data_IF_547972897906
#
_entry.id   IF_547972897906
#
_cell.length_a   1.000
_cell.length_b   1.000
_cell.length_c   1.000
_cell.angle_alpha   90.00
_cell.angle_beta   90.00
_cell.angle_gamma   90.00
#
_symmetry.space_group_name_H-M   'P 1'
#
loop_
_entity.id
_entity.type
_entity.pdbx_description
1 polymer ?
#
# COMPACT_ATOMS: atom_id res chain seq x y z
N UNK A 1 2.14 30.92 1.41
CA UNK A 1 1.22 30.05 1.87
C UNK A 1 2.09 29.15 2.97
N UNK A 2 1.39 29.36 4.37
CA UNK A 2 2.20 28.74 5.14
C UNK A 2 1.18 27.28 4.96
N UNK A 3 2.68 25.90 5.40
CA UNK A 3 2.07 24.62 5.50
C UNK A 3 1.33 24.68 6.49
N UNK A 4 0.04 24.20 5.74
CA UNK A 4 -0.64 23.66 6.92
C UNK A 4 -0.81 21.92 7.46
N UNK A 5 0.17 22.06 8.55
CA UNK A 5 0.45 20.93 9.17
C UNK A 5 -0.75 20.08 8.86
N UNK A 6 -0.60 18.57 8.99
CA UNK A 6 -1.35 17.44 8.93
C UNK A 6 -1.29 17.19 10.86
N UNK A 7 -2.43 17.44 11.03
CA UNK A 7 -3.34 16.83 12.68
C UNK A 7 -2.65 15.14 12.99
N UNK A 8 -1.90 15.50 13.92
CA UNK A 8 -1.46 14.35 14.31
C UNK A 8 -0.90 13.83 16.05
N UNK A 9 -0.28 12.87 16.27
CA UNK A 9 0.36 12.08 17.20
C UNK A 9 1.48 11.55 17.03
N UNK A 10 2.81 11.45 17.13
CA UNK A 10 3.79 11.01 16.63
C UNK A 10 4.30 9.52 18.16
N UNK A 11 4.45 9.12 18.14
CA UNK A 11 4.78 8.33 18.71
C UNK A 11 6.46 7.16 18.08
N UNK A 12 7.03 7.16 19.33
CA UNK A 12 8.23 5.84 19.10
C UNK A 12 8.09 4.45 19.37
N UNK A 13 7.56 3.42 18.13
CA UNK A 13 6.95 2.32 18.19
C UNK A 13 8.23 1.41 18.14
N UNK A 14 9.30 1.51 17.83
CA UNK A 14 10.56 0.71 17.63
C UNK A 14 11.55 1.82 18.39
N UNK A 15 11.82 2.08 19.77
CA UNK A 15 12.51 2.52 20.30
C UNK A 15 14.52 2.46 20.11
N UNK A 16 14.79 1.33 19.87
CA UNK A 16 16.62 0.78 19.05
C UNK A 16 16.27 1.30 17.93
N UNK A 17 15.29 1.29 17.27
CA UNK A 17 16.04 2.14 15.67
C UNK A 17 15.35 3.10 15.66
N UNK A 18 15.01 4.03 16.31
CA UNK A 18 13.78 4.98 16.50
C UNK A 18 13.07 5.43 15.42
N UNK A 19 12.15 4.37 15.37
CA UNK A 19 10.94 4.46 14.38
C UNK A 19 10.14 5.09 14.98
N UNK A 20 9.25 6.32 14.11
CA UNK A 20 8.42 6.97 14.37
C UNK A 20 7.17 6.00 14.11
N UNK A 21 5.89 6.26 14.74
CA UNK A 21 4.42 5.96 14.25
C UNK A 21 3.42 7.15 14.32
N UNK A 22 2.87 7.73 13.49
CA UNK A 22 2.34 8.60 13.34
C UNK A 22 0.59 8.09 13.47
N UNK A 23 -0.06 9.21 14.52
CA UNK A 23 -1.37 8.79 14.23
C UNK A 23 -2.06 10.34 14.18
N UNK A 24 -2.87 9.98 12.84
CA UNK A 24 -3.51 10.72 12.45
C UNK A 24 -5.04 11.67 13.48
N UNK A 25 -5.15 12.43 13.76
CA UNK A 25 -5.62 13.25 14.26
C UNK A 25 -7.29 14.04 13.87
N UNK A 26 -8.55 13.78 13.61
CA UNK A 26 -9.13 14.57 12.98
C UNK A 26 -9.13 16.07 12.99
N UNK A 27 -9.89 16.52 12.06
CA UNK A 27 -9.50 18.11 12.25
C UNK A 27 -10.18 18.69 13.00
N UNK A 28 -11.14 18.13 12.79
CA UNK A 28 -13.00 18.23 13.19
C UNK A 28 -13.37 18.41 14.65
N UNK A 29 -12.07 17.66 15.60
CA UNK A 29 -12.27 17.47 16.82
C UNK A 29 -11.70 18.49 17.95
N UNK A 30 -11.71 19.92 17.37
CA UNK A 30 -11.20 21.06 17.55
C UNK A 30 -11.48 22.35 18.02
N UNK A 31 -12.92 22.17 18.18
CA UNK A 31 -13.83 22.95 18.91
C UNK A 31 -13.92 23.04 20.21
N UNK A 32 -13.15 23.52 21.06
CA UNK A 32 -13.60 23.95 22.29
C UNK A 32 -14.99 24.30 22.65
N UNK A 33 -15.75 23.71 22.90
CA UNK A 33 -16.99 24.00 23.47
C UNK A 33 -16.95 24.81 25.30
N UNK A 34 -15.96 25.19 25.56
CA UNK A 34 -15.90 25.41 26.50
C UNK A 34 -17.03 26.22 27.24
N UNK A 35 -18.03 25.29 27.41
CA UNK A 35 -19.24 25.98 28.47
C UNK A 35 -19.59 24.67 29.15
N UNK A 36 -19.85 25.13 30.98
CA UNK A 36 -20.25 24.13 31.87
C UNK A 36 -21.35 23.60 31.70
N UNK A 37 -21.34 22.01 32.06
CA UNK A 37 -22.48 21.46 33.13
C UNK A 37 -21.97 20.05 33.29
N UNK A 38 -21.60 19.79 34.08
CA UNK A 38 -21.10 18.58 34.75
C UNK A 38 -22.63 17.48 34.59
N UNK A 39 -22.91 16.68 33.88
CA UNK A 39 -23.28 15.55 33.61
C UNK A 39 -22.81 14.78 33.80
N UNK A 40 -22.74 13.46 34.39
CA UNK A 40 -22.19 12.33 34.56
C UNK A 40 -23.19 11.32 33.70
N UNK A 41 -22.38 11.78 32.40
CA UNK A 41 -23.06 10.25 30.95
C UNK A 41 -22.28 9.43 31.27
N UNK A 42 -23.18 8.23 32.01
CA UNK A 42 -21.97 6.52 31.74
C UNK A 42 -21.78 6.60 30.38
N UNK A 43 -20.72 7.06 29.97
CA UNK A 43 -20.14 7.01 28.65
C UNK A 43 -19.78 5.35 28.52
N UNK A 44 -20.69 4.41 28.60
CA UNK A 44 -21.04 2.94 27.94
C UNK A 44 -20.44 3.54 26.44
N UNK A 45 -19.40 3.67 25.84
CA UNK A 45 -19.51 3.86 24.50
C UNK A 45 -18.04 2.56 24.22
N UNK A 46 -18.82 0.90 24.75
CA UNK A 46 -18.34 0.00 24.49
C UNK A 46 -17.79 -0.61 22.62
N UNK A 47 -17.74 0.62 21.89
CA UNK A 47 -17.23 0.48 20.48
C UNK A 47 -16.27 0.39 20.29
N UNK A 48 -15.22 -0.75 20.17
CA UNK A 48 -13.69 -1.12 20.15
C UNK A 48 -13.71 -0.15 18.81
N UNK A 49 -12.44 0.47 19.20
CA UNK A 49 -11.38 1.29 18.60
C UNK A 49 -10.56 0.66 17.27
N UNK A 50 -10.84 0.42 16.19
CA UNK A 50 -10.38 -0.53 15.34
C UNK A 50 -9.06 0.15 14.87
N UNK A 51 -7.98 -0.06 14.21
CA UNK A 51 -7.31 0.74 13.19
C UNK A 51 -6.79 0.24 11.91
N UNK A 52 -6.94 1.32 10.94
CA UNK A 52 -6.30 1.04 9.76
C UNK A 52 -5.16 1.21 9.80
N UNK A 53 -3.66 0.47 9.85
CA UNK A 53 -2.25 0.86 9.71
C UNK A 53 -2.20 1.12 8.00
N UNK A 54 -1.82 2.02 7.89
CA UNK A 54 -1.31 2.64 6.56
C UNK A 54 0.26 2.60 6.45
N UNK A 55 0.73 1.83 5.68
CA UNK A 55 2.20 1.50 4.49
C UNK A 55 2.11 1.95 3.81
N UNK A 56 3.03 2.78 3.67
CA UNK A 56 3.30 3.99 2.66
C UNK A 56 4.65 2.77 1.27
N UNK A 57 4.33 3.98 -0.25
CA UNK A 57 5.39 3.35 -0.70
C UNK A 57 6.76 3.56 -0.18
N UNK A 58 7.96 3.08 -0.83
CA UNK A 58 9.21 2.85 -0.95
C UNK A 58 9.51 4.68 -0.97
N UNK A 59 8.98 5.05 -1.48
CA UNK A 59 9.61 7.12 -1.16
C UNK A 59 8.37 7.69 -0.30
N UNK A 60 7.66 7.06 0.43
CA UNK A 60 6.77 7.67 1.37
C UNK A 60 7.72 8.31 2.53
N UNK A 61 7.03 9.26 3.45
CA UNK A 61 7.34 9.37 4.67
C UNK A 61 6.22 9.95 5.32
N UNK A 62 6.27 10.05 6.69
CA UNK A 62 5.01 10.96 7.17
C UNK A 62 4.65 11.86 6.62
N UNK A 63 2.93 11.72 6.42
CA UNK A 63 2.07 12.59 5.74
C UNK A 63 2.76 13.16 3.99
N UNK A 64 3.79 12.25 3.61
CA UNK A 64 3.68 12.52 2.16
C UNK A 64 2.88 11.76 1.51
N UNK A 65 1.47 11.61 1.37
CA UNK A 65 0.76 10.65 0.97
C UNK A 65 -1.14 11.80 1.36
N UNK A 66 -1.23 12.84 0.44
CA UNK A 66 -2.39 13.87 1.35
C UNK A 66 -3.66 13.25 2.21
N UNK A 67 -3.85 12.15 0.60
CA UNK A 67 -5.14 11.67 0.77
C UNK A 67 -5.28 10.87 2.35
N UNK A 68 -4.61 10.27 3.05
CA UNK A 68 -4.38 9.53 4.22
C UNK A 68 -5.10 10.52 5.37
N UNK A 69 -4.59 11.85 5.65
CA UNK A 69 -5.32 12.98 6.43
C UNK A 69 -6.94 12.86 5.87
N UNK A 70 -7.20 13.11 4.69
CA UNK A 70 -8.65 13.05 4.31
C UNK A 70 -9.57 12.00 4.58
N UNK A 71 -8.69 10.12 4.60
CA UNK A 71 -8.78 9.26 5.07
C UNK A 71 -9.59 9.22 6.17
N UNK A 72 -8.12 9.69 7.31
CA UNK A 72 -8.72 9.54 8.98
C UNK A 72 -9.80 10.34 9.02
N UNK A 73 -9.89 11.76 8.68
CA UNK A 73 -11.69 12.47 8.44
C UNK A 73 -12.75 11.50 8.20
N UNK A 74 -12.22 11.16 7.27
CA UNK A 74 -13.77 10.42 6.47
C UNK A 74 -13.90 9.37 7.45
N UNK A 75 -12.59 8.44 8.45
CA UNK A 75 -12.98 6.94 9.33
C UNK A 75 -13.55 7.64 10.39
N UNK A 76 -12.87 8.31 10.70
CA UNK A 76 -13.40 9.52 12.37
C UNK A 76 -14.45 9.68 12.24
N UNK A 77 -15.83 10.26 11.35
CA UNK A 77 -16.63 10.40 11.51
C UNK A 77 -17.93 9.27 11.27
N UNK A 78 -17.27 8.48 10.60
CA UNK A 78 -18.07 7.42 10.02
C UNK A 78 -19.59 6.58 11.36
N UNK A 79 -20.38 7.07 10.97
CA UNK A 79 -21.71 6.59 11.72
C UNK A 79 -22.12 5.79 12.29
N UNK A 80 -20.91 4.23 11.84
CA UNK A 80 -21.78 2.97 11.65
C UNK A 80 -21.40 2.14 12.79
N UNK A 81 -21.35 3.26 14.14
CA UNK A 81 -20.90 2.70 15.47
C UNK A 81 -19.46 1.82 15.62
N UNK A 82 -18.87 1.87 14.82
CA UNK A 82 -17.49 1.60 15.23
C UNK A 82 -16.08 2.51 14.99
N UNK A 83 -15.37 2.90 16.13
CA UNK A 83 -14.65 4.41 16.11
C UNK A 83 -13.36 4.10 15.42
N UNK A 84 -12.60 4.21 14.60
CA UNK A 84 -11.22 4.08 13.13
C UNK A 84 -10.50 5.10 13.42
N UNK A 85 -9.30 4.65 14.08
CA UNK A 85 -7.71 5.49 13.97
C UNK A 85 -6.94 4.73 12.91
N UNK A 86 -6.32 6.23 12.09
CA UNK A 86 -5.57 5.98 10.85
C UNK A 86 -4.04 5.97 11.57
N UNK A 87 -3.53 5.00 11.43
CA UNK A 87 -2.02 5.01 12.03
C UNK A 87 -0.97 4.77 11.19
N UNK A 88 0.07 5.12 11.08
CA UNK A 88 1.22 4.82 10.07
C UNK A 88 2.88 4.97 10.31
N UNK A 89 3.34 3.88 10.30
CA UNK A 89 4.52 4.00 10.84
C UNK A 89 5.48 3.88 9.75
N UNK A 90 6.56 4.83 10.30
CA UNK A 90 7.51 5.48 9.57
C UNK A 90 8.68 3.43 9.67
N UNK A 91 8.27 3.27 8.38
CA UNK A 91 9.93 1.65 8.81
C UNK A 91 10.97 2.07 8.01
N UNK A 92 12.18 1.02 8.48
CA UNK A 92 13.98 1.73 8.02
C UNK A 92 13.66 1.47 6.44
N UNK A 93 12.48 1.45 5.31
CA UNK A 93 12.87 1.25 4.23
C UNK A 93 12.19 2.38 3.94
N UNK A 94 11.11 3.48 4.71
CA UNK A 94 10.58 4.58 4.05
C UNK A 94 11.73 5.19 3.52
N UNK A 95 10.89 6.34 3.11
CA UNK A 95 11.64 7.25 1.85
C UNK A 95 12.75 7.27 1.36
N UNK A 96 14.33 7.43 1.47
CA UNK A 96 15.39 7.06 0.67
C UNK A 96 15.99 5.65 0.87
N UNK A 97 15.59 5.14 1.81
CA UNK A 97 16.43 4.01 2.99
C UNK A 97 15.72 2.31 2.44
N UNK A 98 14.68 2.43 1.60
CA UNK A 98 14.82 1.17 0.74
C UNK A 98 15.65 0.42 -0.08
N UNK A 99 16.63 1.17 -0.41
CA UNK A 99 17.78 0.19 -0.88
C UNK A 99 18.43 -0.42 0.25
N UNK A 100 18.51 -0.31 0.57
CA UNK A 100 19.64 -0.66 2.14
C UNK A 100 18.85 -1.54 3.25
N UNK A 101 17.77 -1.89 2.79
CA UNK A 101 16.71 -2.80 4.14
C UNK A 101 15.62 -3.86 3.01
N UNK A 102 15.12 -4.61 3.52
CA UNK A 102 14.20 -5.93 2.75
C UNK A 102 12.59 -5.86 3.50
N UNK A 103 11.97 -6.73 2.70
CA UNK A 103 10.66 -7.23 2.87
C UNK A 103 10.54 -7.86 3.95
N UNK A 104 11.46 -8.82 4.47
CA UNK A 104 11.61 -9.36 5.54
C UNK A 104 11.62 -8.23 7.19
N UNK A 105 12.25 -7.54 7.04
CA UNK A 105 12.55 -6.28 7.79
C UNK A 105 11.36 -5.39 7.80
N UNK A 106 10.58 -5.36 6.58
CA UNK A 106 9.54 -4.18 6.62
C UNK A 106 8.17 -5.42 7.13
N UNK A 107 8.31 -6.83 7.07
CA UNK A 107 7.56 -7.46 8.15
C UNK A 107 7.61 -7.29 9.88
N UNK A 108 8.55 -7.39 10.17
CA UNK A 108 9.63 -7.32 11.41
C UNK A 108 9.01 -6.37 12.08
N UNK A 109 8.96 -5.06 11.28
CA UNK A 109 8.96 -3.58 12.27
C UNK A 109 7.38 -3.46 12.07
N UNK A 110 6.74 -3.92 11.06
CA UNK A 110 4.77 -4.06 11.29
C UNK A 110 4.61 -4.60 11.75
N UNK A 111 5.01 -5.67 12.22
CA UNK A 111 4.61 -6.87 13.42
C UNK A 111 5.14 -5.80 14.91
N UNK A 112 5.95 -5.48 15.25
CA UNK A 112 6.71 -4.58 16.10
C UNK A 112 5.30 -3.35 16.05
N UNK A 113 5.48 -2.39 14.88
CA UNK A 113 4.14 -1.52 15.05
C UNK A 113 2.88 -2.03 15.38
N UNK A 114 2.13 -3.31 14.89
CA UNK A 114 0.96 -3.72 15.21
C UNK A 114 1.06 -4.12 17.37
N UNK A 115 2.28 -4.35 17.64
CA UNK A 115 2.61 -4.98 19.07
C UNK A 115 2.51 -3.46 20.07
N UNK A 116 3.33 -2.50 19.51
CA UNK A 116 3.00 -1.38 19.72
C UNK A 116 1.55 -0.76 20.03
N UNK A 117 0.70 -1.19 18.99
CA UNK A 117 -0.67 -0.49 18.80
C UNK A 117 -1.18 -1.07 20.28
N UNK A 118 -1.06 -2.15 19.71
CA UNK A 118 -1.68 -3.66 20.79
C UNK A 118 -1.50 -3.20 22.49
N UNK A 119 -0.76 -2.60 22.99
CA UNK A 119 -0.01 -2.60 24.05
C UNK A 119 -0.32 -0.81 24.65
N UNK A 120 -0.44 0.14 23.93
CA UNK A 120 -0.90 1.46 23.86
C UNK A 120 -2.14 2.08 24.36
N UNK A 121 -2.49 2.18 25.66
CA UNK A 121 -4.15 2.42 25.95
C UNK A 121 -4.32 3.58 25.31
N UNK A 122 -4.04 4.52 25.34
CA UNK A 122 -4.17 5.47 24.59
C UNK A 122 -4.72 5.02 23.18
N UNK A 123 -4.17 4.49 22.61
CA UNK A 123 -4.65 4.06 20.88
C UNK A 123 -6.34 3.20 20.69
N UNK A 124 -6.43 2.98 22.44
CA UNK A 124 -7.91 2.24 22.33
C UNK A 124 -8.08 1.20 22.44
N UNK A 125 -7.38 -0.02 21.50
CA UNK A 125 -7.25 -0.71 21.35
C UNK A 125 -7.64 -2.28 22.25
N UNK A 126 -8.57 -2.98 22.35
CA UNK A 126 -8.64 -3.96 23.30
C UNK A 126 -8.40 -5.18 22.30
N UNK A 127 -8.30 -6.55 22.89
CA UNK A 127 -8.55 -7.67 21.90
C UNK A 127 -9.91 -8.09 21.03
N UNK A 128 -10.80 -6.98 21.27
CA UNK A 128 -11.66 -6.85 20.23
C UNK A 128 -11.71 -6.35 19.45
N UNK A 129 -10.73 -5.45 18.80
CA UNK A 129 -10.00 -4.56 18.23
C UNK A 129 -9.66 -4.76 16.64
N UNK A 130 -9.90 -4.71 15.71
CA UNK A 130 -9.67 -4.73 14.69
C UNK A 130 -8.30 -4.29 14.03
N UNK A 131 -7.37 -4.87 13.43
CA UNK A 131 -6.45 -3.80 12.75
C UNK A 131 -6.33 -4.43 11.25
N UNK A 132 -6.11 -3.73 10.90
CA UNK A 132 -6.74 -3.58 9.08
C UNK A 132 -4.82 -2.79 8.56
N UNK A 133 -4.44 -3.80 7.67
CA UNK A 133 -3.19 -3.31 7.27
C UNK A 133 -3.60 -2.67 5.27
N UNK A 134 -2.82 -1.58 4.93
CA UNK A 134 -3.20 -0.92 3.67
C UNK A 134 -2.17 -0.19 3.51
N UNK A 135 -1.83 -1.11 1.92
CA UNK A 135 -0.47 -0.83 1.10
C UNK A 135 -0.76 -0.22 0.17
N UNK A 136 0.08 0.81 0.31
CA UNK A 136 -0.11 2.09 -0.99
C UNK A 136 1.31 2.10 -2.01
N UNK A 137 1.07 2.25 -2.95
CA UNK A 137 2.28 1.69 -3.99
C UNK A 137 2.63 0.62 -3.66
N UNK A 138 4.51 0.39 -4.11
CA UNK A 138 5.03 -0.70 -3.31
C UNK A 138 4.72 -0.67 -1.57
N UNK A 139 4.21 0.12 -0.99
CA UNK A 139 3.92 -0.87 0.54
C UNK A 139 3.13 -1.52 -0.03
N UNK A 140 1.98 -2.09 -0.85
CA UNK A 140 0.91 -3.22 -1.54
C UNK A 140 2.08 -4.46 -1.00
N UNK A 141 3.32 -4.72 -1.05
CA UNK A 141 4.35 -5.87 -0.85
C UNK A 141 4.04 -6.67 0.15
N UNK A 142 3.66 -5.85 1.21
CA UNK A 142 3.79 -5.70 2.38
C UNK A 142 2.27 -5.82 3.00
N UNK A 143 0.93 -4.94 2.20
CA UNK A 143 -0.19 -4.75 2.50
C UNK A 143 -1.15 -5.64 2.16
N UNK A 144 -2.61 -6.11 2.93
CA UNK A 144 -3.64 -6.84 2.79
C UNK A 144 -4.66 -6.44 1.91
N UNK A 145 -4.91 -4.34 1.74
CA UNK A 145 -5.50 -3.84 0.85
C UNK A 145 -4.14 -2.91 -0.12
N UNK A 146 -4.55 -2.85 -1.02
CA UNK A 146 -3.67 -3.02 -2.32
C UNK A 146 -4.44 -1.54 -2.91
N UNK A 147 -3.48 -0.68 -2.72
CA UNK A 147 -3.66 0.39 -3.36
C UNK A 147 -2.65 0.97 -4.51
N UNK A 148 -3.10 0.90 -5.78
CA UNK A 148 -2.39 1.28 -6.81
C UNK A 148 -1.16 0.21 -6.45
N UNK A 149 -0.81 -1.39 -6.74
CA UNK A 149 0.51 -2.22 -6.70
C UNK A 149 1.08 -1.21 -8.32
N UNK A 150 2.24 -2.03 -8.02
CA UNK A 150 3.47 -0.90 -9.21
C UNK A 150 4.36 -2.20 -8.63
N UNK A 151 4.70 -3.13 -10.42
CA UNK A 151 6.04 -3.59 -10.66
C UNK A 151 7.45 -2.73 -10.89
N UNK A 152 8.27 -2.90 -9.71
CA UNK A 152 9.47 -2.28 -9.39
C UNK A 152 10.30 -2.57 -10.91
N UNK A 153 10.43 -4.11 -11.15
CA UNK A 153 10.81 -4.60 -12.17
C UNK A 153 10.26 -4.16 -13.76
N UNK A 154 9.06 -4.21 -13.78
CA UNK A 154 8.67 -3.59 -14.91
C UNK A 154 9.05 -1.83 -15.17
N UNK A 155 9.42 -1.28 -14.34
CA UNK A 155 9.84 0.14 -14.39
C UNK A 155 11.11 0.32 -14.33
N UNK A 156 12.31 -0.68 -14.27
CA UNK A 156 13.22 -0.61 -13.99
C UNK A 156 13.85 -1.38 -16.15
N UNK A 157 13.23 -2.06 -16.01
CA UNK A 157 13.06 -2.61 -17.32
C UNK A 157 12.86 -1.75 -18.64
N UNK A 158 11.81 -0.86 -18.27
CA UNK A 158 11.32 0.15 -19.01
C UNK A 158 12.54 1.49 -19.06
N UNK A 159 13.22 1.43 -18.17
CA UNK A 159 14.07 2.32 -18.14
C UNK A 159 15.36 1.65 -19.05
N UNK A 160 16.00 0.54 -19.08
CA UNK A 160 16.79 -0.36 -19.82
C UNK A 160 16.36 -0.10 -21.15
N UNK A 161 14.97 -0.41 -21.60
CA UNK A 161 14.50 -0.31 -22.78
C UNK A 161 15.08 1.21 -23.54
N UNK A 162 14.47 1.85 -23.01
CA UNK A 162 14.20 3.19 -23.72
C UNK A 162 15.54 4.19 -23.22
N UNK A 163 16.69 3.98 -22.41
CA UNK A 163 17.78 4.84 -22.13
C UNK A 163 18.84 3.60 -22.20
N UNK A 164 20.17 4.11 -23.25
CA UNK A 164 21.55 2.95 -23.14
C UNK A 164 22.09 3.24 -22.10
N UNK A 165 21.86 4.62 -21.55
CA UNK A 165 23.24 4.67 -20.28
C UNK A 165 22.18 3.85 -19.27
N UNK A 166 21.26 3.20 -19.43
CA UNK A 166 20.61 2.51 -17.91
C UNK A 166 20.71 1.45 -17.98
N UNK A 167 20.48 0.57 -19.66
CA UNK A 167 21.13 -0.52 -20.04
C UNK A 167 22.31 -1.24 -19.41
N UNK A 168 23.72 -0.19 -19.82
CA UNK A 168 24.69 -0.07 -20.03
C UNK A 168 25.43 -0.38 -18.19
N UNK A 169 24.28 0.88 -17.27
CA UNK A 169 24.70 0.76 -15.70
C UNK A 169 24.08 -0.52 -15.29
N UNK A 170 22.76 -1.25 -15.75
CA UNK A 170 22.05 -2.29 -15.36
C UNK A 170 23.00 -3.45 -15.45
N UNK A 171 24.22 -3.56 -16.88
CA UNK A 171 24.83 -4.72 -17.37
C UNK A 171 26.36 -4.81 -16.28
N UNK A 172 26.30 -3.41 -15.71
CA UNK A 172 27.36 -3.66 -14.88
C UNK A 172 27.00 -3.74 -13.41
N UNK A 173 25.84 -3.63 -13.05
CA UNK A 173 25.35 -3.60 -11.40
C UNK A 173 25.25 -5.37 -11.56
N UNK A 174 24.95 -5.79 -12.43
CA UNK A 174 24.46 -7.21 -12.53
C UNK A 174 25.69 -8.07 -12.80
N UNK A 175 26.68 -7.38 -13.28
CA UNK A 175 28.12 -8.12 -13.08
C UNK A 175 28.89 -8.03 -11.86
N UNK A 176 28.48 -7.09 -11.31
CA UNK A 176 28.76 -6.56 -9.81
C UNK A 176 28.89 -7.60 -8.91
N UNK A 177 27.28 -7.88 -9.08
CA UNK A 177 26.44 -8.57 -7.93
C UNK A 177 26.57 -10.45 -8.55
N UNK A 178 26.97 -10.79 -9.89
CA UNK A 178 27.37 -12.09 -10.32
C UNK A 178 28.73 -12.79 -9.83
N UNK A 179 29.17 -11.48 -9.26
CA UNK A 179 31.23 -11.80 -9.17
C UNK A 179 31.15 -11.39 -7.72
N UNK A 180 30.56 -11.02 -7.05
CA UNK A 180 30.15 -10.75 -5.41
C UNK A 180 29.79 -11.70 -5.17
N UNK A 181 30.47 -12.61 -3.77
CA UNK A 181 29.93 -13.55 -2.92
C UNK A 181 28.24 -13.29 -2.42
N UNK A 182 27.70 -14.56 -2.97
CA UNK A 182 26.49 -14.23 -2.57
C UNK A 182 26.01 -13.83 -0.96
N UNK A 183 27.05 -14.06 -0.10
CA UNK A 183 26.77 -14.12 1.58
C UNK A 183 27.28 -12.70 1.92
N UNK A 184 28.08 -11.62 0.70
CA UNK A 184 27.91 -10.17 1.05
C UNK A 184 27.33 -9.78 -0.07
N UNK A 185 26.29 -10.19 -0.41
CA UNK A 185 25.21 -9.63 -1.27
C UNK A 185 24.38 -8.48 -0.24
N UNK A 186 24.25 -8.77 1.10
CA UNK A 186 23.44 -7.88 2.16
C UNK A 186 24.03 -6.92 2.41
N UNK A 187 25.41 -7.27 2.29
CA UNK A 187 26.38 -5.69 2.94
C UNK A 187 27.25 -5.08 1.99
N UNK A 188 27.28 -5.26 0.81
CA UNK A 188 27.93 -4.87 -0.38
C UNK A 188 27.00 -3.50 -1.06
N UNK A 189 27.60 -2.56 -0.94
CA UNK A 189 26.65 -1.36 -1.87
C UNK A 189 26.95 -1.55 -3.44
N UNK A 190 25.80 -1.61 -4.30
CA UNK A 190 26.51 -1.17 -5.75
C UNK A 190 26.75 -0.01 -5.57
N UNK A 191 27.80 0.65 -6.78
CA UNK A 191 28.33 1.84 -7.37
C UNK A 191 27.11 3.25 -7.89
N UNK A 192 27.35 3.92 -6.90
CA UNK A 192 26.03 4.79 -6.67
C UNK A 192 25.78 5.49 -8.75
N UNK A 193 26.72 5.85 -8.55
CA UNK A 193 26.93 6.42 -10.48
C UNK A 193 26.34 5.72 -11.09
N UNK A 194 26.03 4.32 -10.73
CA UNK A 194 25.17 3.23 -11.89
C UNK A 194 23.75 3.04 -10.90
N UNK A 195 23.47 3.39 -10.14
CA UNK A 195 22.34 2.88 -9.29
C UNK A 195 21.05 4.44 -9.09
N UNK A 196 22.10 5.55 -9.35
CA UNK A 196 21.18 6.70 -9.54
C UNK A 196 20.52 6.94 -10.78
N UNK A 197 20.55 6.24 -11.65
CA UNK A 197 19.93 5.92 -12.84
C UNK A 197 18.52 5.87 -12.75
N UNK A 198 18.54 4.83 -11.68
CA UNK A 198 16.98 4.39 -11.99
C UNK A 198 16.11 4.50 -10.46
N UNK A 199 16.96 4.76 -9.46
CA UNK A 199 16.71 5.36 -8.27
C UNK A 199 17.46 6.34 -7.66
N UNK A 200 17.55 7.48 -8.17
CA UNK A 200 18.15 8.49 -8.36
C UNK A 200 19.09 9.27 -6.90
N UNK A 201 18.67 9.41 -5.39
CA UNK A 201 19.50 9.67 -4.29
C UNK A 201 19.42 8.24 -3.58
N UNK A 202 19.19 7.01 -3.78
CA UNK A 202 18.81 5.53 -3.07
C UNK A 202 19.65 4.96 -2.98
N UNK A 203 21.13 4.81 -2.12
CA UNK A 203 21.92 3.89 -2.15
C UNK A 203 21.35 2.32 -2.28
N UNK A 204 21.90 1.69 -3.27
CA UNK A 204 21.18 0.32 -2.99
C UNK A 204 22.30 -0.86 -2.71
N UNK A 205 22.01 -1.69 -2.14
CA UNK A 205 22.50 -3.12 -2.10
C UNK A 205 22.34 -4.03 -2.61
N UNK A 206 23.58 -5.20 -3.16
CA UNK A 206 23.47 -6.01 -4.02
C UNK A 206 21.98 -6.73 -3.83
N UNK A 207 21.55 -7.26 -3.34
CA UNK A 207 20.48 -8.13 -2.92
C UNK A 207 19.42 -7.27 -2.69
N UNK A 208 18.91 -6.06 -2.88
CA UNK A 208 17.92 -5.27 -2.89
C UNK A 208 17.73 -4.80 -4.13
N UNK A 209 19.00 -4.65 -5.04
CA UNK A 209 19.26 -3.66 -6.59
C UNK A 209 18.70 -5.87 -6.92
N UNK A 210 19.35 -7.31 -7.01
CA UNK A 210 18.70 -8.41 -7.58
C UNK A 210 16.87 -8.35 -7.30
N UNK A 211 16.78 -8.19 -5.80
CA UNK A 211 15.37 -8.05 -5.64
C UNK A 211 14.25 -7.01 -6.44
N UNK A 212 14.92 -6.09 -6.93
CA UNK A 212 13.94 -5.23 -7.48
C UNK A 212 13.98 -5.46 -9.29
N UNK A 213 15.25 -5.74 -9.68
CA UNK A 213 15.04 -6.30 -10.99
C UNK A 213 15.19 -7.44 -11.52
N UNK A 214 15.02 -8.28 -10.10
CA UNK A 214 14.82 -9.54 -10.47
C UNK A 214 15.05 -10.28 -11.94
N UNK A 215 16.28 -10.04 -12.22
CA UNK A 215 16.71 -10.72 -13.28
C UNK A 215 16.73 -12.39 -13.83
N UNK A 216 16.03 -13.06 -12.71
CA UNK A 216 15.94 -14.96 -13.17
C UNK A 216 14.17 -14.87 -12.89
N UNK A 217 13.28 -13.42 -13.63
CA UNK A 217 12.10 -13.52 -12.85
C UNK A 217 11.85 -13.61 -15.03
N UNK A 218 10.53 -14.63 -15.23
CA UNK A 218 9.77 -15.32 -14.66
C UNK A 218 9.96 -16.31 -13.81
N UNK A 219 11.10 -16.91 -14.11
CA UNK A 219 10.86 -18.49 -13.44
C UNK A 219 11.24 -18.92 -12.30
N UNK A 220 12.45 -17.33 -11.74
CA UNK A 220 13.13 -17.24 -10.39
C UNK A 220 12.37 -15.56 -9.64
N UNK A 221 11.22 -15.09 -9.39
CA UNK A 221 11.07 -14.34 -9.02
C UNK A 221 11.99 -13.43 -8.15
N UNK A 222 12.18 -12.64 -7.72
CA UNK A 222 12.69 -11.93 -6.68
C UNK A 222 11.97 -11.70 -5.39
N UNK A 223 11.79 -10.90 -4.38
CA UNK A 223 10.81 -10.75 -3.60
C UNK A 223 10.20 -9.65 -3.49
N UNK A 224 10.59 -8.70 -4.56
CA UNK A 224 10.21 -7.88 -4.45
C UNK A 224 9.36 -7.74 -5.75
N UNK A 225 9.53 -8.70 -6.81
CA UNK A 225 8.74 -9.15 -7.97
C UNK A 225 7.25 -9.71 -7.65
N UNK A 226 6.62 -8.96 -7.25
CA UNK A 226 4.74 -9.72 -6.88
C UNK A 226 3.79 -9.05 -7.59
N UNK A 227 4.41 -8.17 -8.58
CA UNK A 227 3.42 -7.57 -9.54
C UNK A 227 3.75 -7.04 -11.27
N UNK A 228 5.18 -8.19 -11.29
CA UNK A 228 5.20 -8.02 -13.46
C UNK A 228 3.74 -9.17 -13.80
N UNK A 229 3.87 -8.31 -15.71
CA UNK A 229 2.64 -8.47 -15.61
C UNK A 229 3.01 -10.53 -16.93
N UNK A 230 4.29 -11.17 -16.48
CA UNK A 230 4.66 -12.07 -16.95
C UNK A 230 5.04 -13.27 -15.51
N UNK A 231 4.09 -12.98 -14.37
CA UNK A 231 4.59 -13.73 -13.39
C UNK A 231 3.11 -15.04 -13.67
N UNK A 232 3.31 -16.17 -13.92
CA UNK A 232 2.63 -17.26 -13.71
C UNK A 232 1.71 -17.68 -12.39
N UNK A 233 0.52 -17.96 -12.63
CA UNK A 233 -0.45 -18.17 -12.21
C UNK A 233 -0.03 -18.70 -10.14
N UNK A 234 0.82 -19.74 -10.98
CA UNK A 234 1.15 -20.50 -10.13
C UNK A 234 2.04 -19.39 -8.94
N UNK A 235 3.11 -18.70 -9.22
CA UNK A 235 4.23 -17.87 -8.36
C UNK A 235 2.89 -17.09 -7.96
N UNK A 236 1.77 -16.68 -8.60
CA UNK A 236 1.13 -15.79 -7.49
C UNK A 236 -0.03 -16.52 -6.84
N UNK A 237 -0.18 -17.87 -6.64
CA UNK A 237 -0.94 -18.22 -5.75
C UNK A 237 -0.25 -18.44 -4.06
N UNK A 238 1.39 -18.42 -4.54
CA UNK A 238 2.06 -18.49 -3.21
C UNK A 238 2.34 -17.27 -3.01
N UNK A 239 1.81 -15.87 -3.26
CA UNK A 239 2.39 -14.63 -2.60
C UNK A 239 0.85 -14.31 -2.08
N UNK A 240 -0.25 -13.87 -2.58
CA UNK A 240 -1.34 -13.86 -2.24
C UNK A 240 -2.37 -14.45 -1.39
N UNK A 241 -1.66 -15.60 -1.71
CA UNK A 241 -2.72 -17.03 -1.64
C UNK A 241 -2.08 -18.09 -0.39
N UNK A 242 -1.16 -17.64 0.55
CA UNK A 242 -0.65 -18.06 1.61
C UNK A 242 -0.92 -17.13 2.89
N UNK A 243 -1.83 -16.26 2.95
CA UNK A 243 -2.26 -15.83 4.38
C UNK A 243 -3.02 -16.46 5.30
N UNK A 244 -3.79 -17.28 4.58
CA UNK A 244 -4.65 -18.15 5.07
C UNK A 244 -4.27 -19.30 6.04
N UNK A 245 -3.08 -19.69 5.91
CA UNK A 245 -2.29 -20.80 6.44
C UNK A 245 -0.79 -20.85 7.45
N UNK A 246 -1.20 -20.18 8.64
CA UNK A 246 0.49 -19.68 9.19
C UNK A 246 0.03 -19.52 10.87
N UNK A 247 -0.76 -19.83 12.04
CA UNK A 247 -0.69 -19.29 12.99
C UNK A 247 0.16 -20.59 14.21
N UNK A 248 1.63 -20.60 13.76
CA UNK A 248 2.19 -21.33 15.33
C UNK A 248 2.32 -20.64 16.55
N UNK A 249 1.42 -20.15 17.29
CA UNK A 249 1.69 -20.25 18.34
C UNK A 249 0.01 -19.03 18.96
N UNK A 250 -0.54 -19.37 19.32
CA UNK A 250 -1.60 -19.30 20.73
C UNK A 250 -2.24 -18.24 21.04
N UNK A 251 -2.33 -16.86 20.04
CA UNK A 251 -3.19 -15.63 20.46
C UNK A 251 -4.19 -15.62 19.23
N UNK A 252 -5.06 -15.55 19.70
CA UNK A 252 -6.20 -16.29 18.51
C UNK A 252 -6.63 -14.53 17.76
N UNK A 253 -6.36 -14.05 16.62
CA UNK A 253 -6.57 -13.55 15.79
C UNK A 253 -6.38 -14.08 14.87
N UNK A 254 -7.40 -14.82 13.71
CA UNK A 254 -6.98 -15.02 12.25
C UNK A 254 -6.86 -14.32 11.32
N UNK A 255 -5.77 -14.08 10.99
CA UNK A 255 -5.77 -12.81 9.42
C UNK A 255 -6.74 -13.71 8.31
N UNK A 256 -7.20 -13.08 7.51
CA UNK A 256 -8.24 -13.18 6.97
C UNK A 256 -7.76 -12.46 5.79
N UNK A 257 -8.04 -13.04 4.78
CA UNK A 257 -7.78 -12.64 3.21
C UNK A 257 -9.31 -12.03 3.05
N UNK A 258 -9.38 -10.36 3.04
CA UNK A 258 -10.49 -9.67 2.09
C UNK A 258 -11.26 -10.46 0.66
N UNK A 259 -12.40 -10.82 0.14
CA UNK A 259 -12.49 -10.90 -1.20
C UNK A 259 -11.93 -10.53 -2.07
N UNK A 260 -12.28 -8.88 -2.06
CA UNK A 260 -11.80 -7.73 -2.35
C UNK A 260 -10.43 -7.75 -2.80
N UNK A 261 -9.81 -8.24 -1.94
CA UNK A 261 -8.08 -8.21 -2.28
C UNK A 261 -7.55 -9.17 -2.99
N UNK A 262 -6.68 -8.41 -3.69
CA UNK A 262 -6.15 -9.49 -5.03
C UNK A 262 -5.67 -8.76 -6.41
N UNK A 263 -4.99 -9.66 -7.21
CA UNK A 263 -4.14 -8.71 -8.18
C UNK A 263 -4.80 -8.04 -8.99
N UNK A 264 -5.34 -6.94 -9.79
CA UNK A 264 -6.18 -6.41 -10.83
C UNK A 264 -4.58 -6.41 -11.91
N UNK A 265 -5.08 -7.67 -12.64
CA UNK A 265 -4.15 -7.33 -14.22
C UNK A 265 -4.00 -6.04 -14.93
N UNK A 266 -2.69 -5.84 -15.60
CA UNK A 266 -2.48 -4.88 -16.41
C UNK A 266 -2.39 -3.33 -15.39
N UNK A 267 -2.34 -3.55 -14.15
CA UNK A 267 -1.78 -2.78 -13.41
C UNK A 267 -0.41 -2.02 -13.34
N UNK A 268 0.05 -1.18 -14.73
CA UNK A 268 1.09 -1.28 -14.60
C UNK A 268 2.04 0.07 -14.21
N UNK A 269 2.99 0.35 -14.22
CA UNK A 269 3.69 1.46 -13.25
C UNK A 269 3.52 2.78 -13.69
N UNK A 270 2.32 2.68 -14.69
CA UNK A 270 1.76 3.97 -15.50
C UNK A 270 0.68 4.17 -14.64
N UNK A 271 0.85 5.60 -13.31
CA UNK A 271 -0.66 6.10 -13.18
C UNK A 271 -0.91 6.78 -14.92
N UNK A 272 -0.20 6.62 -15.79
CA UNK A 272 -0.16 7.48 -17.32
C UNK A 272 -0.45 6.86 -18.26
N UNK A 273 -1.19 5.51 -18.24
CA UNK A 273 -1.35 4.17 -19.19
C UNK A 273 -2.04 4.69 -20.19
N UNK A 274 -2.36 4.88 -21.26
CA UNK A 274 -2.85 5.27 -22.31
C UNK A 274 -3.71 3.98 -23.09
N UNK A 275 -3.14 2.86 -23.16
CA UNK A 275 -3.83 1.46 -23.06
C UNK A 275 -4.85 1.37 -22.44
N UNK A 276 -5.67 0.50 -23.24
CA UNK A 276 -7.08 0.56 -22.59
C UNK A 276 -7.07 -0.18 -21.19
N UNK A 277 -6.41 -1.47 -21.20
CA UNK A 277 -7.18 -2.26 -20.48
C UNK A 277 -5.74 -1.73 -19.08
N UNK A 278 -4.56 -0.95 -19.38
CA UNK A 278 -3.86 -0.35 -18.42
C UNK A 278 -4.69 1.03 -17.67
N UNK A 279 -5.67 1.77 -18.38
CA UNK A 279 -6.67 2.35 -17.34
C UNK A 279 -8.04 1.81 -17.12
N UNK A 280 -8.16 0.85 -17.91
CA UNK A 280 -9.49 -0.10 -16.99
C UNK A 280 -9.23 -0.75 -15.48
N UNK A 281 -8.22 -0.81 -15.55
CA UNK A 281 -7.06 -1.23 -14.38
C UNK A 281 -7.56 -0.67 -13.40
N UNK A 282 -6.52 0.72 -13.79
CA UNK A 282 -6.61 2.05 -12.73
C UNK A 282 -7.92 2.65 -12.65
N UNK A 283 -8.66 2.45 -13.23
CA UNK A 283 -9.78 3.81 -13.13
C UNK A 283 -10.99 3.13 -12.31
N UNK A 284 -11.14 1.75 -12.81
CA UNK A 284 -12.29 0.60 -12.24
C UNK A 284 -11.96 -0.62 -11.77
N UNK A 285 -11.08 -1.16 -11.75
CA UNK A 285 -10.53 -2.59 -10.98
C UNK A 285 -10.36 -1.83 -9.86
N UNK A 286 -9.11 -1.58 -10.13
CA UNK A 286 -8.14 -0.89 -8.47
C UNK A 286 -9.51 -0.24 -7.35
N UNK A 287 -9.88 1.05 -8.06
CA UNK A 287 -10.61 1.75 -7.34
C UNK A 287 -12.03 1.01 -6.41
N UNK A 288 -12.67 0.04 -7.33
CA UNK A 288 -13.49 -0.81 -6.88
C UNK A 288 -13.36 -1.67 -5.58
N UNK A 289 -11.77 -2.37 -6.03
CA UNK A 289 -11.15 -3.59 -5.22
C UNK A 289 -11.54 -2.77 -3.79
N UNK A 290 -10.84 -1.54 -4.01
CA UNK A 290 -10.29 -0.41 -2.57
C UNK A 290 -11.77 -0.18 -1.86
N UNK A 291 -12.44 0.19 -2.60
CA UNK A 291 -13.58 1.06 -2.50
C UNK A 291 -14.91 -0.44 -1.46
N UNK A 292 -14.92 -1.30 -2.54
CA UNK A 292 -15.47 -2.73 -1.21
C UNK A 292 -14.72 -3.18 -0.59
N UNK A 293 -13.83 -3.21 -0.30
CA UNK A 293 -13.02 -3.29 0.81
C UNK A 293 -13.54 -2.54 1.84
N UNK A 294 -13.68 -1.61 1.81
CA UNK A 294 -13.38 -0.60 2.85
C UNK A 294 -15.37 -0.12 3.22
N UNK A 295 -16.13 -0.39 2.45
CA UNK A 295 -17.44 -0.51 2.47
C UNK A 295 -17.66 -2.09 3.53
N UNK A 296 -17.03 -3.10 3.07
CA UNK A 296 -17.20 -4.14 3.63
C UNK A 296 -16.52 -4.30 5.67
N UNK A 297 -15.59 -4.07 5.71
CA UNK A 297 -14.45 -3.87 6.30
C UNK A 297 -14.63 -2.99 7.53
N UNK A 298 -14.93 -1.91 6.83
CA UNK A 298 -14.49 -1.10 7.44
C UNK A 298 -16.04 0.24 8.05
N UNK A 299 -16.84 0.09 6.71
CA UNK A 299 -18.43 0.07 6.59
C UNK A 299 -19.21 -0.64 7.47
N UNK A 300 -18.84 -1.47 7.52
CA UNK A 300 -19.72 -2.88 7.76
C UNK A 300 -21.32 -3.68 7.27
N UNK A 301 -20.86 -2.78 5.30
CA UNK A 301 -21.90 -3.15 4.62
C UNK A 301 -21.73 -4.09 4.20
N UNK A 302 -22.72 -4.82 3.14
CA UNK A 302 -22.53 -5.91 2.64
C UNK A 302 -22.34 -5.31 1.07
N UNK A 303 -22.15 -6.00 0.28
CA UNK A 303 -22.18 -5.88 -1.00
C UNK A 303 -23.07 -5.83 -2.06
N UNK A 304 -24.34 -5.63 -1.18
CA UNK A 304 -25.66 -5.99 -2.06
C UNK A 304 -26.53 -4.38 -1.08
N UNK A 305 -25.94 -4.00 -0.25
CA UNK A 305 -26.77 -2.67 -0.12
C UNK A 305 -26.70 -1.56 -1.06
N UNK A 306 -27.89 -1.02 -1.18
CA UNK A 306 -28.64 -0.30 -2.17
C UNK A 306 -27.86 1.22 -2.15
N UNK A 307 -25.98 1.64 -2.67
CA UNK A 307 -25.44 2.81 -2.13
C UNK A 307 -24.70 2.35 -1.55
N UNK A 308 -24.02 1.40 -1.31
CA UNK A 308 -22.20 1.63 -1.37
C UNK A 308 -21.87 2.75 -0.88
N UNK A 309 -21.26 2.95 0.40
CA UNK A 309 -21.51 4.05 1.23
C UNK A 309 -20.25 4.56 2.02
N UNK A 310 -19.03 3.96 2.23
CA UNK A 310 -17.85 4.44 2.48
C UNK A 310 -17.22 5.67 0.96
N UNK A 311 -17.43 6.86 1.34
CA UNK A 311 -16.99 7.95 -0.01
C UNK A 311 -18.03 7.77 -0.87
N UNK A 312 -19.59 8.17 -0.78
CA UNK A 312 -20.46 8.05 -1.85
C UNK A 312 -19.73 8.55 -2.79
N UNK A 313 -18.64 10.27 -2.48
CA UNK A 313 -18.56 10.55 -3.77
C UNK A 313 -17.23 9.93 -4.58
N UNK A 314 -16.73 8.99 -3.63
CA UNK A 314 -16.15 7.98 -4.35
C UNK A 314 -16.30 7.31 -5.28
N UNK A 315 -17.38 6.49 -4.88
CA UNK A 315 -18.29 5.44 -5.99
C UNK A 315 -18.92 6.53 -6.93
N UNK A 316 -19.27 7.89 -6.79
CA UNK A 316 -20.09 8.40 -7.79
C UNK A 316 -18.32 8.75 -8.73
N UNK A 317 -17.91 9.02 -8.55
CA UNK A 317 -16.57 9.62 -9.76
C UNK A 317 -16.22 8.13 -9.94
N UNK A 318 -16.19 6.50 -9.50
CA UNK A 318 -15.41 5.19 -9.73
C UNK A 318 -16.63 5.03 -11.28
N UNK A 319 -18.07 5.39 -10.69
CA UNK A 319 -19.23 4.89 -12.01
C UNK A 319 -18.84 6.25 -12.86
N UNK A 320 -18.46 7.11 -13.25
CA UNK A 320 -18.54 7.84 -14.03
C UNK A 320 -16.80 7.77 -14.93
N UNK A 321 -16.10 7.37 -14.28
CA UNK A 321 -15.49 6.83 -14.86
C UNK A 321 -15.34 5.58 -15.69
N UNK A 322 -15.78 4.34 -15.13
CA UNK A 322 -16.51 3.16 -15.53
C UNK A 322 -17.42 3.22 -16.66
N UNK A 323 -18.39 4.23 -16.50
CA UNK A 323 -19.05 4.24 -17.71
C UNK A 323 -18.60 4.90 -19.10
N UNK A 324 -17.53 6.18 -18.79
CA UNK A 324 -16.51 6.54 -20.12
C UNK A 324 -16.11 5.39 -20.72
N UNK A 325 -15.16 4.65 -19.85
CA UNK A 325 -14.78 3.31 -20.33
C UNK A 325 -15.43 2.18 -21.43
N UNK A 326 -16.63 1.98 -20.42
CA UNK A 326 -17.41 0.83 -21.30
C UNK A 326 -17.57 1.41 -22.65
N UNK A 327 -18.44 2.83 -22.59
CA UNK A 327 -18.34 3.66 -23.95
C UNK A 327 -17.43 3.48 -24.69
N UNK A 328 -15.99 3.64 -24.44
CA UNK A 328 -15.31 3.81 -24.96
C UNK A 328 -14.58 2.15 -26.30
N UNK A 329 -15.03 1.43 -25.09
CA UNK A 329 -14.61 0.06 -25.74
C UNK A 329 -15.94 -0.51 -26.78
N UNK A 330 -17.04 0.03 -26.18
CA UNK A 330 -18.42 -0.29 -27.60
C UNK A 330 -18.07 0.29 -28.83
N UNK A 331 -17.78 1.84 -28.29
CA UNK A 331 -17.14 2.60 -29.85
C UNK A 331 -15.86 1.79 -30.47
N UNK A 332 -15.04 1.28 -30.02
CA UNK A 332 -13.86 0.48 -30.90
C UNK A 332 -13.99 -0.90 -31.32
N UNK A 333 -15.17 -1.41 -30.45
CA UNK A 333 -16.28 -2.21 -31.56
C UNK A 333 -16.42 -2.29 -32.58
N UNK A 334 -17.70 -0.96 -32.43
CA UNK A 334 -18.73 -0.36 -34.00
C UNK A 334 -17.51 -0.01 -34.83
N UNK A 335 -16.31 0.47 -34.21
CA UNK A 335 -15.33 1.14 -35.44
C UNK A 335 -14.66 -0.32 -36.28
N UNK A 336 -14.60 -1.10 -35.66
CA UNK A 336 -13.87 -2.49 -36.15
C UNK A 336 -14.35 -3.22 -37.27
N UNK A 337 -16.12 -3.23 -37.19
CA UNK A 337 -17.03 -3.42 -37.70
C UNK A 337 -17.77 -2.91 -39.66
N UNK A 338 -16.72 -1.31 -39.05
CA UNK A 338 -16.96 -0.56 -40.44
C UNK A 338 -16.00 -0.86 -41.61
N UNK A 339 -14.51 -1.06 -41.30
CA UNK A 339 -13.85 -0.85 -42.10
C UNK A 339 -13.11 -2.39 -42.74
N UNK A 340 -14.36 -3.25 -42.54
CA UNK A 340 -14.13 -4.84 -43.03
C UNK A 340 -14.85 -4.80 -44.57
N UNK A 341 -15.35 -3.63 -44.83
CA UNK A 341 -16.10 -3.59 -46.25
C UNK A 341 -15.12 -2.91 -47.08
#
# INVERSE_FOLDING_TARGET
>A
MAAVGVPGTIYVYEPKRTLPLFVYNSARGGTNDDNSNTTTSNDNDSSPQNILLFVGGMWDALATTPYVATLADYLSSSSNGSKWTVVHPLLSSSARQFGISSLDEDVAEISTAIDFVRSTPSLGTSSASRVVLMGHSTGCQDGAIIQAPVSDRESMLHAIATRAACRAAADECNRIAATTPPDAHATTLLPYHLTRLFVSSVPMLISRWLSLMSPSSPEQPGDDDKFSSDLGADVLAHTFGHVVASSPRGVAGRAEIHPASGIVGSAKHNLAGEAFAERWARLVDLPERVLTYLDEVVGGRQTNDAGRGVGQEAWARWRRQKEALEQEREQNKVGKYQTDD
#
